data_IF_165370376904
#
_entry.id   IF_165370376904
#
_cell.length_a   1.000
_cell.length_b   1.000
_cell.length_c   1.000
_cell.angle_alpha   90.00
_cell.angle_beta   90.00
_cell.angle_gamma   90.00
#
_symmetry.space_group_name_H-M   'P 1'
#
loop_
_entity.id
_entity.type
_entity.pdbx_description
1 polymer ?
#
# COMPACT_ATOMS: atom_id res chain seq x y z
N UNK A 1 -14.49 17.06 -3.95
CA UNK A 1 -13.25 16.10 -3.98
C UNK A 1 -13.09 15.40 -5.27
N UNK A 2 -13.95 14.83 -5.79
CA UNK A 2 -13.51 13.15 -7.15
C UNK A 2 -12.87 13.30 -8.35
N UNK A 3 -13.01 15.31 -8.27
CA UNK A 3 -12.59 15.69 -9.97
C UNK A 3 -11.17 15.89 -9.17
N UNK A 4 -10.58 16.70 -8.39
CA UNK A 4 -9.31 16.58 -7.70
C UNK A 4 -8.23 15.42 -7.55
N UNK A 5 -9.20 14.34 -7.02
CA UNK A 5 -8.54 12.96 -6.91
C UNK A 5 -8.37 12.39 -8.02
N UNK A 6 -9.22 12.30 -8.87
CA UNK A 6 -8.81 12.14 -10.39
C UNK A 6 -7.49 12.61 -10.93
N UNK A 7 -7.24 14.18 -11.14
CA UNK A 7 -6.49 15.09 -11.20
C UNK A 7 -5.13 15.04 -10.65
N UNK A 8 -4.99 14.15 -9.49
CA UNK A 8 -4.09 14.07 -8.26
C UNK A 8 -3.53 12.87 -9.00
N UNK A 9 -4.88 11.64 -9.46
CA UNK A 9 -4.27 10.23 -9.94
C UNK A 9 -3.35 10.34 -11.06
N UNK A 10 -3.93 10.90 -11.96
CA UNK A 10 -3.14 11.24 -13.33
C UNK A 10 -1.94 12.35 -13.50
N UNK A 11 -2.04 13.03 -12.36
CA UNK A 11 -0.54 13.74 -11.87
C UNK A 11 0.23 12.78 -11.57
N UNK A 12 0.08 11.70 -10.49
CA UNK A 12 0.79 10.59 -9.98
C UNK A 12 1.56 10.28 -10.99
N UNK A 13 0.43 9.30 -11.82
CA UNK A 13 0.87 8.46 -13.04
C UNK A 13 1.86 9.29 -14.35
N UNK A 14 1.64 10.83 -14.65
CA UNK A 14 2.17 11.00 -15.54
C UNK A 14 3.74 11.06 -14.71
N UNK A 15 4.03 11.60 -13.66
CA UNK A 15 4.81 11.79 -12.62
C UNK A 15 5.83 10.32 -12.74
N UNK A 16 4.94 9.31 -12.62
CA UNK A 16 5.77 7.67 -11.97
C UNK A 16 5.82 7.35 -13.58
N UNK A 17 4.98 7.53 -14.77
CA UNK A 17 5.37 6.81 -15.99
C UNK A 17 6.51 7.54 -17.06
N UNK A 18 6.39 8.93 -16.93
CA UNK A 18 7.36 9.97 -18.16
C UNK A 18 8.37 10.68 -17.31
N UNK A 19 8.14 10.70 -16.28
CA UNK A 19 9.46 11.61 -15.40
C UNK A 19 10.73 10.55 -15.06
N UNK A 20 12.02 11.18 -15.09
CA UNK A 20 13.06 10.61 -14.83
C UNK A 20 13.26 10.67 -13.11
N UNK A 21 12.38 11.26 -12.71
CA UNK A 21 12.46 11.93 -11.60
C UNK A 21 11.76 10.49 -10.59
N UNK A 22 10.38 9.66 -11.18
CA UNK A 22 9.74 8.52 -10.94
C UNK A 22 10.48 7.38 -11.41
N UNK A 23 11.44 7.11 -12.43
CA UNK A 23 12.42 5.91 -12.30
C UNK A 23 13.35 5.84 -11.36
N UNK A 24 13.94 7.24 -11.08
CA UNK A 24 14.84 7.19 -10.36
C UNK A 24 14.76 6.90 -8.71
N UNK A 25 13.57 7.83 -8.48
CA UNK A 25 12.91 6.91 -6.81
C UNK A 25 12.69 5.62 -7.05
N UNK A 26 12.05 4.94 -8.07
CA UNK A 26 11.75 3.38 -7.99
C UNK A 26 12.91 2.52 -7.86
N UNK A 27 14.06 2.99 -8.36
CA UNK A 27 15.59 2.70 -8.01
C UNK A 27 16.03 2.76 -6.94
N UNK A 28 15.88 3.91 -6.36
CA UNK A 28 16.29 4.06 -5.02
C UNK A 28 15.24 3.44 -4.17
N UNK A 29 14.46 3.07 -4.37
CA UNK A 29 13.37 2.12 -3.48
C UNK A 29 13.67 0.95 -3.58
N UNK A 30 14.11 0.18 -4.67
CA UNK A 30 14.26 -0.80 -4.83
C UNK A 30 15.75 -1.40 -3.77
N UNK A 31 16.73 -0.44 -4.35
CA UNK A 31 17.68 0.00 -3.22
C UNK A 31 18.71 1.18 -3.06
N UNK A 32 18.80 1.34 -2.09
CA UNK A 32 19.64 2.42 -1.57
C UNK A 32 21.17 3.21 -1.70
N UNK A 33 21.46 1.63 -2.14
CA UNK A 33 22.94 1.46 -2.44
C UNK A 33 23.21 1.09 -3.81
N UNK A 34 22.35 0.91 -4.71
CA UNK A 34 22.08 1.43 -6.47
C UNK A 34 21.78 2.28 -6.62
N UNK A 35 21.49 3.35 -5.76
CA UNK A 35 20.66 4.97 -5.59
C UNK A 35 22.55 5.75 -6.08
N UNK A 36 22.84 5.28 -4.75
CA UNK A 36 24.65 5.69 -4.20
C UNK A 36 25.25 5.70 -5.52
N UNK A 37 25.76 4.32 -6.22
CA UNK A 37 26.26 3.43 -6.98
C UNK A 37 26.21 4.23 -8.55
N UNK A 38 25.30 4.80 -8.49
CA UNK A 38 24.48 5.16 -9.98
C UNK A 38 24.63 6.74 -9.84
N UNK A 39 25.34 7.34 -9.03
CA UNK A 39 25.73 9.03 -9.00
C UNK A 39 24.19 9.53 -8.49
N UNK A 40 23.87 9.14 -7.91
CA UNK A 40 21.82 10.09 -7.82
C UNK A 40 21.71 10.21 -6.52
N UNK A 41 21.71 11.60 -6.09
CA UNK A 41 21.58 12.62 -4.74
C UNK A 41 20.57 11.69 -3.83
N UNK A 42 20.58 10.59 -3.63
CA UNK A 42 19.44 10.15 -2.58
C UNK A 42 19.01 10.68 -1.70
N UNK A 43 19.86 11.61 -0.87
CA UNK A 43 18.92 12.60 0.06
C UNK A 43 18.12 13.24 -0.42
N UNK A 44 18.12 14.01 -1.81
CA UNK A 44 17.67 14.92 -2.03
C UNK A 44 16.37 14.57 -2.99
N UNK A 45 16.37 13.68 -3.39
CA UNK A 45 15.43 13.03 -3.69
C UNK A 45 14.16 11.96 -2.59
N UNK A 46 14.81 11.63 -1.53
CA UNK A 46 13.95 11.35 -0.52
C UNK A 46 12.84 12.37 0.09
N UNK A 47 13.81 13.62 -0.02
CA UNK A 47 13.03 14.89 0.84
C UNK A 47 11.98 15.01 -0.35
N UNK A 48 12.48 15.04 -1.67
CA UNK A 48 11.24 16.02 -2.67
C UNK A 48 10.50 14.77 -2.68
N UNK A 49 10.60 13.70 -2.40
CA UNK A 49 9.43 12.47 -2.51
C UNK A 49 8.33 12.62 -1.28
N UNK A 50 8.82 13.12 -0.15
CA UNK A 50 8.56 13.37 1.04
C UNK A 50 7.06 14.79 1.42
N UNK A 51 8.24 15.64 0.61
CA UNK A 51 7.41 17.03 0.43
C UNK A 51 6.62 16.75 -0.91
N UNK A 52 6.86 15.84 -1.67
CA UNK A 52 5.36 16.12 -2.77
C UNK A 52 4.22 15.38 -2.25
N UNK A 53 5.03 13.81 -1.48
CA UNK A 53 3.57 13.16 -0.56
C UNK A 53 2.84 14.25 0.13
N UNK A 54 3.57 14.98 1.30
CA UNK A 54 2.73 15.80 1.84
C UNK A 54 1.98 16.86 1.22
N UNK A 55 2.18 17.28 0.16
CA UNK A 55 1.50 18.28 -0.32
C UNK A 55 -0.05 17.54 -1.04
N UNK A 56 0.38 16.41 -1.48
CA UNK A 56 -0.66 15.51 -2.01
C UNK A 56 -1.55 15.06 -1.38
N UNK A 57 -1.41 14.39 0.07
CA UNK A 57 -1.61 14.05 1.35
C UNK A 57 -2.78 15.74 1.89
N UNK A 58 -2.03 16.93 2.10
CA UNK A 58 -3.00 17.87 2.30
C UNK A 58 -4.20 18.36 1.24
N UNK A 59 -3.57 18.09 0.48
CA UNK A 59 -4.18 18.50 -0.84
C UNK A 59 -5.75 17.40 -0.73
N UNK A 60 -5.47 16.41 -0.40
CA UNK A 60 -6.67 15.46 -0.23
C UNK A 60 -7.70 15.83 0.86
N UNK A 61 -6.86 15.98 1.76
CA UNK A 61 -7.21 16.27 2.79
C UNK A 61 -8.32 17.15 3.16
N UNK A 62 -7.70 18.45 2.71
CA UNK A 62 -8.65 19.51 2.63
C UNK A 62 -9.70 19.38 1.74
N UNK A 63 -9.77 18.71 0.81
CA UNK A 63 -10.63 18.55 -0.49
C UNK A 63 -11.72 17.91 0.15
N UNK A 64 -11.88 17.43 1.56
CA UNK A 64 -12.98 16.53 2.02
C UNK A 64 -13.52 17.43 2.89
N UNK A 65 -13.03 18.30 3.98
CA UNK A 65 -13.05 18.87 5.00
C UNK A 65 -13.88 19.99 4.82
N UNK A 66 -13.24 20.77 3.65
CA UNK A 66 -14.28 22.13 2.62
C UNK A 66 -15.63 21.64 2.32
N UNK A 67 -15.99 20.86 1.90
CA UNK A 67 -17.15 20.17 1.43
C UNK A 67 -18.42 19.62 1.78
N UNK A 68 -17.89 18.70 3.03
CA UNK A 68 -18.99 17.40 3.94
C UNK A 68 -19.03 18.46 5.14
N UNK A 69 -18.10 19.30 6.20
CA UNK A 69 -18.34 19.27 7.19
C UNK A 69 -17.99 20.83 7.43
N UNK A 70 -19.01 21.94 7.31
CA UNK A 70 -18.88 23.09 7.99
C UNK A 70 -18.55 23.11 9.76
N UNK A 71 -18.13 22.25 10.07
CA UNK A 71 -17.45 21.81 11.61
C UNK A 71 -16.16 20.87 11.26
N UNK A 72 -14.99 21.55 11.84
CA UNK A 72 -13.81 20.85 12.39
C UNK A 72 -14.12 20.23 13.55
N UNK A 73 -14.58 18.65 12.99
CA UNK A 73 -14.41 17.67 14.16
C UNK A 73 -13.05 17.22 13.95
N UNK A 74 -11.97 17.43 15.18
CA UNK A 74 -10.90 16.62 15.19
C UNK A 74 -11.21 14.95 15.32
N UNK A 75 -12.31 15.10 15.96
CA UNK A 75 -12.86 13.42 15.95
C UNK A 75 -13.23 12.40 14.95
N UNK A 76 -13.74 13.21 14.01
CA UNK A 76 -14.10 12.13 12.46
C UNK A 76 -12.34 11.93 11.45
N UNK A 77 -11.70 12.85 11.50
CA UNK A 77 -10.16 12.45 10.94
C UNK A 77 -9.32 11.55 12.27
N UNK A 78 -9.64 10.98 12.94
CA UNK A 78 -9.37 10.05 13.63
C UNK A 78 -9.73 8.73 13.95
N UNK A 79 -11.52 8.61 13.76
CA UNK A 79 -11.77 7.86 14.12
C UNK A 79 -12.09 6.70 12.18
N UNK A 80 -12.00 8.04 11.24
CA UNK A 80 -12.18 7.73 9.81
C UNK A 80 -10.55 6.63 9.39
N UNK A 81 -9.87 6.39 9.72
CA UNK A 81 -8.03 5.98 9.71
C UNK A 81 -8.21 5.55 8.25
N UNK A 82 -8.12 7.00 7.43
CA UNK A 82 -7.58 7.29 5.87
C UNK A 82 -6.46 6.63 5.83
N UNK A 83 -5.47 6.78 6.37
CA UNK A 83 -3.85 5.99 6.26
C UNK A 83 -3.93 4.67 6.13
N UNK A 84 -5.31 4.01 6.90
CA UNK A 84 -4.54 2.59 6.75
C UNK A 84 -5.66 1.80 5.86
N UNK A 85 -6.42 2.94 5.57
CA UNK A 85 -7.36 2.35 4.30
C UNK A 85 -6.51 2.98 2.70
N UNK A 86 -5.61 3.62 2.63
CA UNK A 86 -4.68 4.22 1.87
C UNK A 86 -3.81 3.02 1.76
N UNK A 87 -2.96 2.29 2.87
CA UNK A 87 -2.17 1.05 2.60
C UNK A 87 -3.19 -0.02 2.24
N UNK A 88 -4.32 -0.33 2.89
CA UNK A 88 -5.12 -1.96 1.99
C UNK A 88 -5.40 -0.94 0.53
N UNK A 89 -5.53 -0.28 0.10
CA UNK A 89 -5.42 -0.09 -1.14
C UNK A 89 -4.43 0.07 -2.18
N UNK A 90 -3.31 0.64 -1.13
CA UNK A 90 -2.03 0.37 -2.54
C UNK A 90 -1.41 -1.20 -2.16
N UNK A 91 -2.09 -1.51 -1.60
CA UNK A 91 -1.81 -3.05 -1.26
C UNK A 91 -2.05 -3.97 -2.22
N UNK A 92 -3.43 -3.93 -2.42
CA UNK A 92 -4.31 -4.08 -3.79
C UNK A 92 -4.22 -4.09 -4.88
N UNK A 93 -4.03 -2.63 -5.07
CA UNK A 93 -3.20 -2.15 -6.33
C UNK A 93 -1.84 -2.47 -7.01
N UNK A 94 -1.27 -3.53 -5.86
CA UNK A 94 0.23 -3.58 -6.71
C UNK A 94 1.03 -2.45 -7.14
N UNK A 95 1.09 -1.30 -6.54
CA UNK A 95 1.16 -0.23 -6.92
C UNK A 95 1.55 0.53 -8.18
N UNK A 96 0.04 -0.28 -8.63
CA UNK A 96 -0.20 0.57 -10.26
C UNK A 96 -0.90 1.35 -10.18
N UNK A 97 -0.49 2.46 -10.71
CA UNK A 97 -1.23 3.87 -10.69
C UNK A 97 -3.05 3.91 -11.09
N UNK A 98 -3.04 3.36 -12.17
CA UNK A 98 -4.86 2.51 -12.51
C UNK A 98 -5.23 1.53 -11.97
N UNK A 99 -5.21 0.89 -11.20
CA UNK A 99 -5.75 -0.45 -10.02
C UNK A 99 -5.87 0.78 -8.88
N UNK A 100 -5.13 1.59 -8.76
CA UNK A 100 -5.45 2.46 -7.56
C UNK A 100 -6.54 2.99 -7.83
N UNK A 101 -6.82 3.38 -8.78
CA UNK A 101 -8.62 4.62 -8.44
C UNK A 101 -9.53 3.25 -8.72
N UNK A 102 -9.09 2.73 -9.29
CA UNK A 102 -10.84 1.39 -9.28
C UNK A 102 -10.73 0.82 -8.03
N UNK A 103 -9.51 0.42 -7.14
CA UNK A 103 -9.68 -0.10 -6.11
C UNK A 103 -10.23 1.19 -4.74
N UNK A 104 -9.42 2.41 -5.24
CA UNK A 104 -10.25 3.30 -4.04
C UNK A 104 -11.49 3.84 -4.34
N UNK A 105 -11.78 3.38 -5.57
CA UNK A 105 -13.32 3.79 -5.59
C UNK A 105 -14.17 2.34 -4.33
N UNK A 106 -14.10 1.12 -5.34
CA UNK A 106 -14.38 0.20 -4.45
C UNK A 106 -14.46 0.53 -3.36
N UNK A 107 -12.84 0.69 -2.34
CA UNK A 107 -12.83 0.76 -0.84
C UNK A 107 -13.74 2.11 -0.47
N UNK A 108 -13.82 2.68 -1.45
CA UNK A 108 -14.68 4.69 -0.66
C UNK A 108 -15.97 4.03 -0.54
N UNK A 109 -16.54 2.96 -1.39
CA UNK A 109 -17.86 2.85 -1.46
C UNK A 109 -17.92 2.11 -0.43
N UNK A 110 -17.36 0.89 -0.10
CA UNK A 110 -17.65 0.33 0.93
C UNK A 110 -17.25 1.11 2.50
N UNK A 111 -16.62 2.00 2.39
CA UNK A 111 -16.61 2.76 3.74
C UNK A 111 -17.90 3.27 3.63
N UNK A 112 -18.33 4.48 2.75
CA UNK A 112 -19.37 4.96 2.96
C UNK A 112 -20.90 3.84 3.14
N UNK A 113 -20.71 2.38 2.42
CA UNK A 113 -22.04 1.95 2.60
C UNK A 113 -21.66 1.77 4.20
N UNK A 114 -20.64 1.09 4.68
CA UNK A 114 -20.57 1.20 6.31
C UNK A 114 -20.36 2.31 7.52
N UNK A 115 -20.52 3.21 6.65
CA UNK A 115 -21.13 4.82 7.69
C UNK A 115 -22.64 4.92 7.47
N UNK A 116 -23.11 4.72 6.18
CA UNK A 116 -24.72 4.58 6.62
C UNK A 116 -25.47 3.45 7.30
N UNK A 117 -24.35 2.53 7.03
CA UNK A 117 -25.15 1.29 8.42
C UNK A 117 -24.46 1.36 9.71
N UNK A 118 -23.73 1.94 10.28
CA UNK A 118 -23.68 2.47 11.64
C UNK A 118 -24.73 2.65 12.17
N UNK A 119 -25.61 2.17 13.42
CA UNK A 119 -26.53 2.19 14.07
C UNK A 119 -26.28 1.33 14.98
N UNK A 120 -27.28 1.07 16.18
CA UNK A 120 -27.08 0.34 17.66
C UNK A 120 -26.68 -0.82 17.20
N UNK A 121 -26.71 -1.63 16.08
CA UNK A 121 -27.21 -2.97 16.08
C UNK A 121 -25.07 -3.28 14.71
N UNK A 122 -24.60 -2.08 14.61
CA UNK A 122 -23.86 -2.06 13.94
C UNK A 122 -22.33 -1.51 14.11
N UNK A 123 -21.28 -1.95 15.35
CA UNK A 123 -20.27 -1.56 15.64
C UNK A 123 -19.47 -0.50 14.51
N UNK A 124 -18.88 0.34 15.19
CA UNK A 124 -18.22 1.36 14.48
C UNK A 124 -16.72 0.61 13.49
N UNK A 125 -16.19 -0.48 14.25
CA UNK A 125 -15.16 -0.92 13.49
C UNK A 125 -15.06 -2.67 12.52
N UNK A 126 -16.08 -2.63 12.14
CA UNK A 126 -16.54 -3.80 11.17
C UNK A 126 -16.13 -3.53 10.08
N UNK A 127 -15.87 -2.07 9.50
CA UNK A 127 -15.46 -2.33 7.94
C UNK A 127 -14.15 -1.88 8.27
N UNK A 128 -13.55 -1.69 9.40
CA UNK A 128 -12.01 -1.90 9.61
C UNK A 128 -11.65 -3.44 9.54
N UNK A 129 -12.71 -4.27 10.19
CA UNK A 129 -12.00 -5.85 10.23
C UNK A 129 -12.09 -6.07 8.90
N UNK A 130 -13.39 -6.11 7.98
CA UNK A 130 -12.89 -6.34 6.83
C UNK A 130 -11.99 -5.96 5.88
N UNK A 131 -11.63 -4.56 5.81
CA UNK A 131 -10.64 -4.17 5.07
C UNK A 131 -9.36 -4.86 6.00
N UNK A 132 -9.05 -5.01 6.64
CA UNK A 132 -7.88 -6.37 7.31
C UNK A 132 -8.43 -7.42 6.90
N UNK A 133 -9.18 -7.98 6.97
CA UNK A 133 -9.56 -9.27 6.08
C UNK A 133 -9.26 -9.61 4.28
N UNK A 134 -9.53 -8.13 3.74
CA UNK A 134 -9.08 -7.81 2.28
C UNK A 134 -7.71 -7.75 2.40
N UNK A 135 -7.03 -7.16 3.27
CA UNK A 135 -5.72 -7.39 3.08
C UNK A 135 -5.13 -8.67 3.18
N UNK A 136 -5.77 -8.87 4.29
CA UNK A 136 -4.78 -10.33 4.91
C UNK A 136 -4.89 -11.50 3.34
N UNK A 137 -6.32 -11.85 3.01
CA UNK A 137 -6.11 -12.27 1.75
C UNK A 137 -5.68 -12.10 0.72
N UNK A 138 -5.21 -10.50 0.15
CA UNK A 138 -4.49 -10.54 -0.97
C UNK A 138 -2.98 -10.73 -0.51
N UNK A 139 -2.60 -10.42 0.61
CA UNK A 139 -1.35 -10.95 0.94
C UNK A 139 -1.12 -12.06 0.96
N UNK A 140 -2.06 -12.85 1.70
CA UNK A 140 -1.93 -14.22 1.71
C UNK A 140 -2.14 -15.33 0.26
N UNK A 141 -2.83 -14.36 -0.82
CA UNK A 141 -2.87 -14.63 -2.50
C UNK A 141 -1.56 -15.39 -3.01
N UNK A 142 -0.94 -13.46 -2.73
CA UNK A 142 0.15 -13.28 -3.29
C UNK A 142 1.73 -14.45 -2.70
N UNK A 143 1.55 -14.47 -1.63
CA UNK A 143 2.49 -15.17 -0.49
C UNK A 143 1.92 -16.71 -1.63
N UNK A 144 1.11 -17.29 -1.74
CA UNK A 144 0.77 -18.72 -2.31
C UNK A 144 1.24 -18.72 -3.59
N UNK A 145 0.73 -17.26 -4.36
CA UNK A 145 1.20 -17.28 -5.74
C UNK A 145 2.96 -17.34 -5.68
N UNK A 146 3.85 -16.38 -5.04
CA UNK A 146 4.71 -16.12 -5.47
C UNK A 146 6.28 -16.79 -4.77
N UNK A 147 5.25 -17.84 -3.73
CA UNK A 147 6.00 -18.92 -2.76
C UNK A 147 5.13 -20.00 -3.07
N UNK A 148 5.56 -20.44 -4.36
CA UNK A 148 5.44 -21.87 -4.70
C UNK A 148 6.11 -22.53 -3.32
N UNK A 149 4.95 -23.76 -2.47
CA UNK A 149 5.60 -23.93 -1.33
C UNK A 149 6.24 -25.55 -1.67
N UNK A 150 7.86 -25.38 -2.31
CA UNK A 150 8.51 -26.58 -2.39
C UNK A 150 7.92 -26.99 -1.33
N UNK A 151 7.50 -28.28 -1.23
CA UNK A 151 7.77 -29.22 0.31
C UNK A 151 9.43 -29.76 0.12
N UNK A 152 10.46 -29.31 0.71
CA UNK A 152 11.76 -30.07 0.65
C UNK A 152 11.78 -31.40 1.39
N UNK A 153 11.18 -32.30 0.79
CA UNK A 153 11.15 -33.54 1.74
C UNK A 153 12.24 -34.37 2.75
N UNK A 154 12.27 -33.72 3.37
CA UNK A 154 13.86 -34.08 4.09
C UNK A 154 14.26 -35.63 4.23
N UNK A 155 15.14 -35.56 2.80
CA UNK A 155 16.11 -37.11 2.65
C UNK A 155 16.22 -37.40 4.37
N UNK A 156 15.99 -38.40 4.72
CA UNK A 156 16.67 -38.77 6.23
C UNK A 156 17.73 -39.30 5.88
N UNK A 157 19.00 -38.63 6.22
CA UNK A 157 20.39 -39.28 5.76
C UNK A 157 20.54 -40.65 6.40
N UNK A 158 20.38 -41.95 5.35
CA UNK A 158 20.53 -42.97 5.60
C UNK A 158 21.88 -43.12 6.98
N UNK A 159 22.02 -44.45 7.62
CA UNK A 159 23.34 -44.37 8.84
C UNK A 159 24.37 -44.66 7.76
N UNK A 160 25.56 -43.59 7.97
CA UNK A 160 26.87 -43.72 7.20
C UNK A 160 27.25 -45.70 7.97
N UNK A 161 27.60 -46.18 6.61
CA UNK A 161 28.30 -47.56 6.75
C UNK A 161 29.81 -47.51 7.55
N UNK A 162 29.80 -47.79 8.75
CA UNK A 162 30.89 -48.03 9.63
C UNK A 162 32.08 -48.54 8.72
N UNK A 163 33.08 -47.07 9.25
CA UNK A 163 34.54 -47.53 8.20
C UNK A 163 35.29 -49.30 8.93
N UNK A 164 35.35 -50.13 8.36
CA UNK A 164 36.10 -51.44 8.13
C UNK A 164 37.57 -50.65 8.66
N UNK A 165 38.01 -50.86 9.54
CA UNK A 165 39.77 -51.08 9.21
C UNK A 165 40.48 -51.63 8.20
N UNK A 166 40.74 -51.48 7.39
CA UNK A 166 41.56 -52.39 5.97
C UNK A 166 42.78 -52.85 6.50
N UNK A 167 43.37 -54.30 6.31
CA UNK A 167 44.06 -55.41 6.77
C UNK A 167 45.25 -54.60 7.93
#
# INVERSE_FOLDING_TARGET
GFLVAIGVAVFAWVLYSRTRFGFEVQVIGDSARAGRYAGMRTRRKIIAVMCLSGAIAGVGGASQDGDFRHQLDPRGLRQANYGYTGIVVAALARYNPFAVVLVAFLLGGLLNAGYTLQGADFPSGLVGVMQGLILFCALGGELFVRYRLRFERRRRKGPEPALEPAP
#
